data_IF_191161549071
#
_entry.id   IF_191161549071
#
_cell.length_a   1.000
_cell.length_b   1.000
_cell.length_c   1.000
_cell.angle_alpha   90.00
_cell.angle_beta   90.00
_cell.angle_gamma   90.00
#
_symmetry.space_group_name_H-M   'P 1'
#
loop_
_entity.id
_entity.type
_entity.pdbx_description
1 polymer ?
#
# COMPACT_ATOMS: atom_id res chain seq x y z
N UNK A 1 -45.83 17.12 -12.14
CA UNK A 1 -45.88 15.79 -12.95
C UNK A 1 -44.81 15.09 -13.17
N UNK A 2 -44.81 14.22 -12.22
CA UNK A 2 -43.67 12.88 -12.49
C UNK A 2 -42.99 12.57 -14.13
N UNK A 3 -42.48 13.09 -14.77
CA UNK A 3 -42.45 12.00 -16.19
C UNK A 3 -42.36 10.97 -15.54
N UNK A 4 -42.81 9.61 -16.50
CA UNK A 4 -42.72 8.69 -15.85
C UNK A 4 -41.41 8.13 -16.23
N UNK A 5 -40.85 7.55 -14.78
CA UNK A 5 -39.44 7.14 -14.62
C UNK A 5 -39.03 6.19 -15.77
N UNK A 6 -37.81 6.29 -16.05
CA UNK A 6 -37.55 5.24 -17.68
C UNK A 6 -37.16 3.96 -16.77
N UNK A 7 -38.04 2.89 -16.69
CA UNK A 7 -38.05 1.51 -16.48
C UNK A 7 -37.19 0.62 -16.49
N UNK A 8 -36.13 1.35 -17.68
CA UNK A 8 -34.71 0.78 -18.06
C UNK A 8 -33.84 1.40 -17.46
N UNK A 9 -33.93 2.61 -16.54
CA UNK A 9 -33.02 3.52 -16.12
C UNK A 9 -32.55 2.34 -15.19
N UNK A 10 -30.90 2.82 -14.79
CA UNK A 10 -30.21 1.46 -13.18
C UNK A 10 -28.92 2.61 -13.17
N UNK A 11 -28.69 3.05 -12.05
CA UNK A 11 -27.47 3.47 -11.26
C UNK A 11 -26.38 2.42 -11.05
N UNK A 12 -25.25 2.54 -11.32
CA UNK A 12 -24.50 1.71 -11.82
C UNK A 12 -23.15 2.32 -10.22
N UNK A 13 -23.22 1.92 -8.89
CA UNK A 13 -21.62 2.09 -8.29
C UNK A 13 -20.85 0.91 -8.18
N UNK A 14 -19.80 1.46 -8.67
CA UNK A 14 -18.57 0.71 -8.77
C UNK A 14 -17.22 1.40 -8.47
N UNK A 15 -16.20 0.56 -8.19
CA UNK A 15 -14.78 1.08 -7.64
C UNK A 15 -13.67 1.13 -9.22
N UNK A 16 -12.34 1.20 -9.30
CA UNK A 16 -11.37 1.62 -10.34
C UNK A 16 -11.60 -0.08 -11.26
N UNK A 17 -11.72 -0.87 -11.03
CA UNK A 17 -12.01 -2.29 -11.89
C UNK A 17 -12.31 -1.53 -13.21
N UNK A 18 -12.10 -0.87 -14.51
CA UNK A 18 -12.51 -0.61 -15.47
C UNK A 18 -13.10 -1.41 -16.61
N UNK A 19 -12.07 -3.29 -16.19
CA UNK A 19 -12.59 -4.15 -17.42
C UNK A 19 -14.11 -4.45 -16.62
N UNK A 20 -14.47 -4.84 -15.27
CA UNK A 20 -15.52 -4.91 -14.65
C UNK A 20 -16.47 -4.17 -14.87
N UNK A 21 -16.68 -3.05 -14.99
CA UNK A 21 -17.05 -1.89 -14.86
C UNK A 21 -17.85 -1.71 -16.50
N UNK A 22 -16.92 -1.83 -17.45
CA UNK A 22 -17.37 -2.10 -18.99
C UNK A 22 -18.18 -3.29 -19.37
N UNK A 23 -17.79 -4.31 -18.53
CA UNK A 23 -18.66 -5.61 -18.68
C UNK A 23 -19.98 -5.83 -18.22
N UNK A 24 -19.93 -5.09 -17.21
CA UNK A 24 -21.39 -4.82 -16.31
C UNK A 24 -22.64 -3.79 -16.78
N UNK A 25 -21.72 -2.65 -17.77
CA UNK A 25 -22.65 -1.79 -19.06
C UNK A 25 -22.68 -2.46 -19.91
N UNK A 26 -21.88 -3.20 -20.42
CA UNK A 26 -22.31 -4.38 -22.06
C UNK A 26 -23.53 -4.94 -21.06
N UNK A 27 -23.23 -5.69 -20.51
CA UNK A 27 -24.49 -6.79 -19.71
C UNK A 27 -25.66 -6.24 -19.45
N UNK A 28 -25.81 -5.15 -18.99
CA UNK A 28 -26.68 -4.23 -18.27
C UNK A 28 -27.57 -3.75 -20.15
N UNK A 29 -26.81 -3.01 -21.13
CA UNK A 29 -27.20 -2.84 -22.33
C UNK A 29 -27.86 -3.75 -23.11
N UNK A 30 -27.17 -5.17 -22.74
CA UNK A 30 -27.81 -6.29 -23.75
C UNK A 30 -28.93 -7.20 -23.21
N UNK A 31 -29.75 -6.39 -22.48
CA UNK A 31 -30.68 -6.83 -21.58
C UNK A 31 -31.41 -5.81 -21.88
N UNK A 32 -31.45 -4.57 -21.94
CA UNK A 32 -32.34 -3.40 -23.15
C UNK A 32 -32.40 -2.58 -21.60
N UNK A 33 -31.66 -2.95 -20.83
CA UNK A 33 -30.98 -1.58 -19.69
C UNK A 33 -30.32 -0.29 -20.27
N UNK A 34 -30.81 1.07 -19.61
CA UNK A 34 -30.25 1.73 -19.52
C UNK A 34 -28.85 2.04 -18.44
N UNK A 35 -27.59 1.91 -18.24
CA UNK A 35 -26.75 2.48 -17.38
C UNK A 35 -26.20 3.46 -17.61
N UNK A 36 -26.95 4.30 -16.38
CA UNK A 36 -26.47 5.72 -16.40
C UNK A 36 -25.09 5.85 -15.89
N UNK A 37 -24.33 6.51 -16.89
CA UNK A 37 -23.15 7.39 -17.09
C UNK A 37 -22.91 8.50 -15.90
N UNK A 38 -21.69 8.47 -15.12
CA UNK A 38 -21.44 9.37 -14.23
C UNK A 38 -21.76 11.47 -14.77
N UNK A 39 -21.93 11.17 -16.36
CA UNK A 39 -21.95 12.79 -16.59
C UNK A 39 -22.92 12.98 -16.72
N UNK A 40 -24.17 12.14 -16.94
CA UNK A 40 -25.44 12.29 -17.28
C UNK A 40 -26.05 12.63 -15.22
N UNK A 41 -25.58 11.96 -14.56
CA UNK A 41 -25.72 12.03 -13.32
C UNK A 41 -25.72 13.61 -12.65
N UNK A 42 -24.23 14.19 -13.26
CA UNK A 42 -24.13 15.38 -12.99
C UNK A 42 -24.44 16.63 -14.07
N UNK A 43 -24.92 15.90 -14.67
CA UNK A 43 -26.04 17.11 -15.78
C UNK A 43 -27.25 17.35 -14.84
N UNK A 44 -28.18 16.06 -14.79
CA UNK A 44 -29.08 15.95 -13.60
C UNK A 44 -28.87 17.09 -12.87
N UNK A 45 -28.18 17.36 -12.48
CA UNK A 45 -28.30 18.18 -11.04
C UNK A 45 -28.21 19.65 -11.44
N UNK A 46 -28.25 20.10 -12.55
CA UNK A 46 -28.62 21.46 -13.72
C UNK A 46 -26.87 22.54 -12.81
N UNK A 47 -26.18 21.70 -12.49
CA UNK A 47 -24.85 22.49 -11.39
C UNK A 47 -23.78 22.59 -12.43
N UNK A 48 -22.33 22.99 -12.76
CA UNK A 48 -20.99 23.58 -13.57
C UNK A 48 -20.32 22.44 -12.27
N UNK A 49 -20.58 22.20 -11.03
CA UNK A 49 -19.67 21.76 -10.13
C UNK A 49 -20.82 21.40 -9.29
N UNK A 50 -20.92 20.36 -8.93
CA UNK A 50 -21.86 20.54 -8.01
C UNK A 50 -21.42 18.83 -6.96
N UNK A 51 -22.08 19.36 -5.50
CA UNK A 51 -21.40 18.43 -4.51
C UNK A 51 -21.83 17.29 -5.08
N UNK A 52 -20.79 16.09 -4.25
CA UNK A 52 -20.81 14.54 -4.68
C UNK A 52 -22.28 13.91 -4.61
N UNK A 53 -22.78 14.43 -3.56
CA UNK A 53 -24.02 13.92 -2.57
C UNK A 53 -25.46 14.44 -2.88
N UNK A 54 -25.17 15.54 -3.68
CA UNK A 54 -26.67 15.91 -4.92
C UNK A 54 -26.27 15.07 -5.97
N UNK A 55 -25.44 14.92 -6.52
CA UNK A 55 -25.29 13.99 -7.57
C UNK A 55 -25.35 12.15 -7.53
N UNK A 56 -25.15 11.97 -6.37
CA UNK A 56 -26.34 10.50 -5.82
C UNK A 56 -27.43 10.76 -5.79
N UNK A 57 -28.08 11.82 -4.68
CA UNK A 57 -29.48 12.37 -4.61
C UNK A 57 -30.40 12.06 -6.06
N UNK A 58 -29.83 12.89 -7.08
CA UNK A 58 -30.05 13.31 -8.23
C UNK A 58 -30.08 11.49 -9.31
N UNK A 59 -28.74 10.80 -9.10
CA UNK A 59 -28.86 9.82 -9.80
C UNK A 59 -29.87 8.38 -9.29
N UNK A 60 -29.95 8.32 -7.67
CA UNK A 60 -31.17 7.50 -7.09
C UNK A 60 -32.66 8.16 -7.23
N UNK A 61 -32.92 9.09 -8.14
CA UNK A 61 -33.89 9.41 -7.88
C UNK A 61 -34.66 9.63 -9.45
N UNK A 62 -33.36 9.48 -10.57
CA UNK A 62 -33.85 8.51 -11.83
C UNK A 62 -33.74 7.96 -11.89
N UNK A 63 -33.01 7.14 -11.42
CA UNK A 63 -33.02 5.28 -11.40
C UNK A 63 -33.53 4.58 -11.28
N UNK A 64 -34.48 3.92 -11.53
CA UNK A 64 -35.67 2.26 -11.57
C UNK A 64 -34.75 1.88 -9.95
N UNK A 65 -33.56 1.01 -10.66
CA UNK A 65 -33.15 0.46 -9.83
C UNK A 65 -31.23 0.77 -9.85
N UNK A 66 -30.53 0.34 -8.14
CA UNK A 66 -28.58 0.96 -8.10
C UNK A 66 -28.60 -0.68 -8.46
N UNK A 67 -27.35 -1.03 -9.14
CA UNK A 67 -26.52 -1.98 -9.26
C UNK A 67 -25.07 -1.73 -8.24
N UNK A 68 -24.68 -2.19 -7.24
CA UNK A 68 -23.31 -2.05 -6.54
C UNK A 68 -22.79 -3.11 -6.85
N UNK A 69 -21.60 -2.55 -7.49
CA UNK A 69 -20.64 -3.22 -8.39
C UNK A 69 -19.30 -3.85 -7.38
N UNK A 70 -19.04 -4.30 -6.68
CA UNK A 70 -18.24 -4.80 -5.35
C UNK A 70 -17.73 -5.80 -5.97
N UNK A 71 -15.91 -5.76 -6.19
CA UNK A 71 -14.64 -5.66 -6.75
C UNK A 71 -13.85 -5.51 -6.05
N UNK A 72 -12.97 -6.70 -5.93
CA UNK A 72 -11.70 -6.38 -5.07
C UNK A 72 -10.41 -5.76 -5.47
N UNK A 73 -10.14 -4.58 -5.13
CA UNK A 73 -10.38 -3.02 -5.38
C UNK A 73 -8.93 -2.28 -4.55
N UNK A 74 -9.41 -3.28 -3.24
CA UNK A 74 -8.04 -2.69 -2.13
C UNK A 74 -8.15 -3.62 -1.34
N UNK A 75 -6.67 -3.59 -0.32
CA UNK A 75 -7.14 -4.58 0.51
C UNK A 75 -6.67 -4.13 2.05
N UNK A 76 -7.73 -4.75 2.93
CA UNK A 76 -7.94 -4.54 3.88
C UNK A 76 -7.98 -5.24 5.74
N UNK A 77 -7.55 -4.84 6.83
CA UNK A 77 -7.42 -5.81 7.87
C UNK A 77 -7.73 -4.89 9.45
N UNK A 78 -8.55 -5.68 9.60
CA UNK A 78 -9.00 -5.26 11.45
C UNK A 78 -7.40 -5.16 12.21
N UNK A 79 -7.23 -4.27 12.95
CA UNK A 79 -5.73 -3.96 13.51
C UNK A 79 -6.32 -5.21 14.56
N UNK A 80 -5.04 -6.24 14.68
CA UNK A 80 -5.36 -7.20 15.97
C UNK A 80 -5.22 -7.06 17.47
N UNK A 81 -5.39 -5.70 17.65
CA UNK A 81 -5.67 -5.27 19.28
C UNK A 81 -7.36 -5.00 18.95
N UNK A 82 -8.08 -5.54 18.16
CA UNK A 82 -8.99 -4.97 17.92
C UNK A 82 -9.73 -6.74 17.75
N UNK A 83 -9.32 -7.72 17.16
CA UNK A 83 -9.72 -8.93 17.09
C UNK A 83 -9.63 -10.02 18.00
N UNK A 84 -10.77 -11.12 17.90
CA UNK A 84 -10.80 -11.78 18.38
C UNK A 84 -9.71 -12.97 18.61
N UNK A 85 -7.82 -12.32 19.12
CA UNK A 85 -7.53 -13.82 18.86
C UNK A 85 -6.48 -13.59 17.49
N UNK A 86 -5.00 -14.35 17.88
CA UNK A 86 -4.95 -14.64 16.69
C UNK A 86 -4.93 -15.11 15.62
N UNK A 87 -5.89 -16.04 15.29
CA UNK A 87 -6.65 -16.87 14.48
C UNK A 87 -7.89 -16.14 13.80
N UNK A 88 -7.86 -14.61 14.25
CA UNK A 88 -8.87 -13.50 13.50
C UNK A 88 -9.15 -13.34 12.34
N UNK A 89 -10.06 -14.14 11.46
CA UNK A 89 -9.74 -13.68 10.04
C UNK A 89 -9.95 -12.56 9.56
N UNK A 90 -10.46 -11.12 10.24
CA UNK A 90 -10.69 -10.26 10.28
C UNK A 90 -9.58 -9.42 10.23
N UNK A 91 -8.72 -10.06 10.95
CA UNK A 91 -7.00 -9.18 11.16
C UNK A 91 -6.28 -9.89 10.23
N UNK A 92 -6.29 -10.57 9.01
CA UNK A 92 -5.60 -11.08 8.22
C UNK A 92 -6.22 -10.14 6.71
N UNK A 93 -5.03 -9.70 6.32
CA UNK A 93 -4.98 -8.74 4.58
C UNK A 93 -6.37 -9.76 3.99
N UNK A 94 -7.15 -9.21 3.38
CA UNK A 94 -8.30 -9.24 2.74
C UNK A 94 -8.84 -8.40 1.56
N UNK A 95 -8.90 -8.83 0.28
CA UNK A 95 -9.40 -7.87 -0.41
C UNK A 95 -10.40 -7.13 -0.22
N UNK A 96 -11.10 -6.24 -0.87
CA UNK A 96 -12.55 -5.50 -0.60
C UNK A 96 -12.56 -4.11 -1.38
N UNK A 97 -13.90 -4.17 -1.35
CA UNK A 97 -14.66 -2.99 -2.59
C UNK A 97 -13.77 -1.57 -1.88
N UNK A 98 -14.24 -0.62 -2.79
CA UNK A 98 -12.96 1.06 -2.31
C UNK A 98 -14.27 1.51 -1.31
N UNK A 99 -14.02 1.96 -0.01
CA UNK A 99 -14.39 2.92 0.90
C UNK A 99 -15.83 3.42 0.44
N UNK A 100 -15.44 4.02 -1.28
CA UNK A 100 -16.09 4.88 -1.60
C UNK A 100 -17.26 4.54 -2.31
N UNK A 101 -17.18 2.78 -2.57
CA UNK A 101 -18.11 1.92 -3.28
C UNK A 101 -19.34 1.30 -1.82
N UNK A 102 -18.52 1.34 -0.82
CA UNK A 102 -19.09 0.54 0.40
C UNK A 102 -19.91 2.14 1.14
N UNK A 103 -19.75 3.02 1.12
CA UNK A 103 -20.65 4.72 1.42
C UNK A 103 -21.32 4.76 0.30
N UNK A 104 -21.40 4.70 -0.84
CA UNK A 104 -22.58 4.57 -1.88
C UNK A 104 -23.35 3.71 -1.82
N UNK A 105 -23.19 2.39 -1.32
CA UNK A 105 -23.60 1.19 -0.87
C UNK A 105 -24.91 1.13 -0.10
N UNK A 106 -24.08 2.01 1.08
CA UNK A 106 -24.89 2.45 2.43
C UNK A 106 -25.93 3.66 2.49
N UNK A 107 -25.72 4.50 1.37
CA UNK A 107 -26.79 5.68 0.95
C UNK A 107 -27.58 5.06 -0.08
N UNK A 108 -27.36 4.01 -0.69
CA UNK A 108 -28.73 3.31 -1.84
C UNK A 108 -28.92 2.57 -1.22
N UNK A 109 -28.61 1.99 -0.13
CA UNK A 109 -29.48 0.64 1.04
C UNK A 109 -30.36 1.67 2.24
N UNK A 110 -29.73 2.51 2.25
CA UNK A 110 -30.59 3.61 3.16
C UNK A 110 -31.80 4.81 2.46
N UNK A 111 -31.86 4.78 1.30
CA UNK A 111 -32.91 5.53 0.58
C UNK A 111 -33.17 4.72 0.11
N UNK A 112 -33.10 3.34 -0.79
CA UNK A 112 -34.48 2.32 -0.87
C UNK A 112 -33.55 1.14 -1.34
N UNK A 113 -33.60 0.00 0.20
CA UNK A 113 -33.09 -1.47 -0.07
C UNK A 113 -33.69 -1.83 -0.96
N UNK A 114 -35.19 -1.55 -1.30
CA UNK A 114 -36.09 -2.71 -2.27
C UNK A 114 -35.13 -2.83 -3.89
N UNK A 115 -34.89 -1.54 -3.76
CA UNK A 115 -34.29 -1.27 -5.35
C UNK A 115 -33.04 -1.73 -5.64
N UNK A 116 -32.23 -1.21 -4.51
CA UNK A 116 -30.70 -2.14 -4.75
C UNK A 116 -30.29 -2.99 -4.65
N UNK A 117 -29.21 -3.51 -5.56
CA UNK A 117 -28.60 -4.74 -5.85
C UNK A 117 -27.37 -4.88 -6.13
N UNK A 118 -26.90 -5.83 -4.45
CA UNK A 118 -25.60 -6.00 -4.33
C UNK A 118 -25.06 -7.34 -5.46
N UNK A 119 -24.08 -6.82 -6.01
CA UNK A 119 -23.33 -7.84 -6.99
C UNK A 119 -21.76 -7.73 -6.23
N UNK A 120 -21.34 -9.27 -6.25
CA UNK A 120 -19.82 -9.44 -6.13
C UNK A 120 -19.04 -10.19 -7.29
N UNK A 121 -18.17 -9.98 -7.85
CA UNK A 121 -17.02 -10.34 -8.79
C UNK A 121 -15.59 -10.89 -8.27
N UNK A 122 -15.06 -11.65 -7.74
CA UNK A 122 -14.19 -12.04 -7.09
C UNK A 122 -14.43 -12.40 -5.75
N UNK A 123 -13.47 -12.42 -5.09
CA UNK A 123 -13.09 -12.37 -3.28
C UNK A 123 -13.44 -11.07 -2.63
N UNK A 124 -14.40 -10.97 -2.33
CA UNK A 124 -14.64 -9.47 -1.34
C UNK A 124 -14.90 -9.85 0.19
N UNK A 125 -14.43 -9.30 0.89
CA UNK A 125 -14.20 -9.64 2.09
C UNK A 125 -15.82 -8.96 2.55
N UNK A 126 -16.36 -10.31 3.45
CA UNK A 126 -17.70 -10.12 4.15
C UNK A 126 -17.87 -7.59 4.71
N UNK A 127 -18.42 -7.20 4.38
CA UNK A 127 -18.61 -6.18 5.37
C UNK A 127 -19.70 -6.70 6.29
N UNK A 128 -19.54 -6.57 7.16
CA UNK A 128 -20.26 -7.44 8.11
C UNK A 128 -22.06 -7.14 9.15
N UNK A 129 -21.89 -5.50 8.62
CA UNK A 129 -23.62 -4.87 8.61
C UNK A 129 -24.39 -5.47 7.62
N UNK A 130 -24.11 -6.05 6.40
CA UNK A 130 -24.86 -6.37 5.32
C UNK A 130 -25.38 -7.79 5.48
N UNK A 131 -25.26 -8.37 6.69
CA UNK A 131 -25.37 -9.85 7.22
C UNK A 131 -27.46 -10.41 7.15
N UNK A 132 -28.08 -9.09 6.74
CA UNK A 132 -29.57 -9.62 5.93
C UNK A 132 -29.75 -9.40 5.04
N UNK A 133 -28.89 -8.75 4.19
CA UNK A 133 -29.21 -8.67 2.67
C UNK A 133 -28.65 -9.83 1.70
N UNK A 134 -28.66 -10.46 0.66
CA UNK A 134 -28.10 -11.37 -0.14
C UNK A 134 -27.68 -10.77 -1.15
N UNK A 135 -25.85 -10.79 -1.23
CA UNK A 135 -25.72 -10.37 -2.61
C UNK A 135 -24.88 -11.42 -4.01
N UNK A 136 -25.20 -11.03 -5.00
CA UNK A 136 -25.31 -12.09 -6.30
C UNK A 136 -23.46 -12.04 -6.37
N UNK A 137 -23.37 -13.56 -6.03
CA UNK A 137 -21.65 -13.52 -6.26
C UNK A 137 -22.11 -13.93 -8.36
N UNK A 138 -21.26 -12.99 -9.07
CA UNK A 138 -21.58 -13.07 -10.66
C UNK A 138 -20.39 -13.31 -11.10
N UNK A 139 -20.35 -14.28 -11.91
CA UNK A 139 -19.43 -14.89 -12.76
C UNK A 139 -19.51 -15.23 -14.26
N UNK A 140 -18.99 -15.30 -15.22
CA UNK A 140 -18.67 -15.78 -16.26
C UNK A 140 -20.32 -17.07 -16.74
N UNK A 141 -20.59 -17.61 -15.57
CA UNK A 141 -21.81 -18.97 -15.59
C UNK A 141 -23.15 -17.91 -16.09
N UNK A 142 -24.01 -18.30 -17.32
CA UNK A 142 -25.40 -18.15 -17.00
C UNK A 142 -26.38 -18.05 -15.98
N UNK A 143 -26.12 -18.80 -14.91
CA UNK A 143 -26.76 -19.07 -14.27
C UNK A 143 -26.57 -18.03 -13.10
N UNK A 144 -25.48 -17.65 -13.34
CA UNK A 144 -25.53 -15.84 -12.00
C UNK A 144 -26.13 -15.00 -12.56
N UNK A 145 -25.97 -15.35 -13.95
CA UNK A 145 -26.34 -13.82 -15.33
C UNK A 145 -27.55 -13.67 -15.16
N UNK A 146 -28.60 -14.64 -15.35
CA UNK A 146 -29.95 -15.09 -14.86
C UNK A 146 -30.47 -14.35 -13.49
N UNK A 147 -29.37 -14.54 -12.59
CA UNK A 147 -30.02 -14.45 -11.38
C UNK A 147 -30.00 -12.86 -10.79
N UNK A 148 -28.71 -12.13 -11.70
CA UNK A 148 -28.54 -10.95 -11.70
C UNK A 148 -29.88 -9.94 -12.89
N UNK A 149 -30.56 -10.72 -13.65
CA UNK A 149 -31.54 -10.42 -14.60
C UNK A 149 -32.99 -10.71 -13.62
N UNK A 150 -33.12 -11.43 -12.80
CA UNK A 150 -34.24 -11.49 -12.01
C UNK A 150 -34.31 -10.89 -11.20
N UNK A 151 -33.00 -10.34 -10.33
CA UNK A 151 -33.20 -9.10 -9.51
C UNK A 151 -33.54 -8.25 -10.27
N UNK A 152 -33.16 -7.73 -10.94
CA UNK A 152 -33.43 -6.47 -11.80
C UNK A 152 -34.45 -6.04 -12.32
N UNK A 153 -35.05 -7.26 -12.36
CA UNK A 153 -36.91 -7.23 -13.09
C UNK A 153 -37.38 -6.88 -11.75
N UNK A 154 -37.07 -7.69 -10.24
CA UNK A 154 -37.54 -8.07 -9.32
C UNK A 154 -37.90 -5.79 -8.64
N UNK A 155 -36.36 -5.55 -8.66
CA UNK A 155 -36.09 -4.14 -8.42
C UNK A 155 -36.76 -3.46 -9.05
N UNK A 156 -37.54 -3.59 -10.28
CA UNK A 156 -38.93 -2.73 -11.29
C UNK A 156 -38.38 -2.17 -12.73
N UNK A 157 -37.10 -3.06 -12.88
CA UNK A 157 -36.65 -3.00 -13.92
C UNK A 157 -37.27 -3.81 -15.20
N UNK A 158 -38.03 -2.90 -16.55
CA UNK A 158 -38.13 -3.40 -18.04
C UNK A 158 -37.00 -4.10 -18.68
N UNK A 159 -36.65 -5.28 -18.85
CA UNK A 159 -35.48 -5.72 -19.42
C UNK A 159 -36.20 -7.02 -20.71
N UNK A 160 -35.27 -6.89 -21.36
CA UNK A 160 -35.34 -7.81 -22.85
C UNK A 160 -34.75 -9.07 -22.82
N UNK A 161 -34.89 -10.72 -22.34
CA UNK A 161 -34.12 -11.35 -22.69
C UNK A 161 -34.23 -12.53 -23.75
N UNK A 162 -35.16 -11.42 -24.66
CA UNK A 162 -34.90 -12.37 -25.90
C UNK A 162 -33.64 -12.78 -26.54
N UNK A 163 -33.40 -13.73 -27.39
CA UNK A 163 -32.11 -13.92 -27.51
C UNK A 163 -31.20 -14.55 -26.90
N UNK A 164 -29.71 -14.65 -27.03
CA UNK A 164 -28.62 -15.22 -26.57
C UNK A 164 -27.49 -14.83 -26.06
N UNK A 165 -27.46 -13.40 -26.86
CA UNK A 165 -26.14 -12.64 -26.90
C UNK A 165 -25.40 -12.41 -25.40
N UNK A 166 -26.74 -12.08 -24.76
CA UNK A 166 -26.77 -11.79 -23.42
C UNK A 166 -25.98 -12.80 -22.43
N UNK A 167 -26.34 -14.09 -23.20
CA UNK A 167 -25.50 -14.90 -21.89
C UNK A 167 -24.08 -14.99 -22.03
N UNK A 168 -23.41 -14.44 -22.84
CA UNK A 168 -22.19 -14.15 -23.09
C UNK A 168 -21.39 -12.54 -23.02
N UNK A 169 -22.39 -11.69 -23.00
CA UNK A 169 -22.05 -9.94 -23.10
C UNK A 169 -21.08 -9.91 -21.79
N UNK A 170 -19.85 -8.89 -21.56
CA UNK A 170 -19.28 -8.86 -20.86
C UNK A 170 -18.48 -10.32 -20.31
N UNK A 171 -17.17 -9.60 -19.59
CA UNK A 171 -16.35 -10.53 -19.11
C UNK A 171 -16.22 -10.33 -17.27
N UNK A 172 -16.98 -10.92 -16.82
CA UNK A 172 -16.75 -11.26 -15.39
C UNK A 172 -16.28 -12.64 -14.29
N UNK A 173 -14.71 -12.61 -15.32
CA UNK A 173 -13.83 -13.51 -15.00
C UNK A 173 -13.23 -12.82 -13.53
N UNK A 174 -12.99 -13.38 -12.22
CA UNK A 174 -12.57 -12.94 -11.25
C UNK A 174 -11.16 -12.48 -10.88
N UNK A 175 -10.86 -11.30 -10.52
CA UNK A 175 -9.88 -10.64 -10.64
C UNK A 175 -8.81 -11.85 -9.58
N UNK A 176 -7.82 -12.19 -10.19
CA UNK A 176 -6.72 -13.00 -9.46
C UNK A 176 -6.39 -12.19 -7.80
N UNK A 177 -6.03 -13.16 -6.93
CA UNK A 177 -6.02 -12.82 -5.62
C UNK A 177 -4.74 -11.60 -5.47
N UNK A 178 -5.03 -10.86 -4.72
CA UNK A 178 -4.03 -9.60 -4.38
C UNK A 178 -2.59 -10.07 -4.22
N UNK A 179 -1.52 -9.57 -4.67
CA UNK A 179 0.03 -9.81 -4.53
C UNK A 179 0.28 -10.04 -5.61
N UNK A 180 0.46 -10.44 -6.72
CA UNK A 180 0.51 -11.40 -7.84
C UNK A 180 1.22 -12.60 -7.31
N UNK A 181 0.90 -13.09 -6.66
CA UNK A 181 1.52 -14.66 -6.31
C UNK A 181 2.37 -14.09 -5.14
N UNK A 182 2.53 -13.39 -4.32
CA UNK A 182 3.44 -13.03 -3.38
C UNK A 182 2.36 -13.20 -2.06
N UNK A 183 3.26 -13.39 -0.97
CA UNK A 183 2.31 -13.34 0.08
C UNK A 183 1.96 -12.04 1.04
N UNK A 184 0.65 -11.38 0.87
CA UNK A 184 -0.16 -9.97 1.38
C UNK A 184 0.78 -9.75 2.65
N UNK A 185 2.08 -9.54 2.97
CA UNK A 185 2.95 -8.70 4.16
C UNK A 185 2.07 -7.76 4.55
N UNK A 186 1.33 -7.77 5.98
CA UNK A 186 1.73 -6.56 7.03
C UNK A 186 2.21 -5.37 6.99
N UNK A 187 2.48 -4.50 6.09
CA UNK A 187 3.84 -3.62 6.56
C UNK A 187 3.23 -3.06 7.62
N UNK A 188 4.11 -3.37 8.57
CA UNK A 188 4.29 -3.31 10.16
C UNK A 188 5.18 -2.14 9.97
N UNK A 189 4.19 -0.74 10.52
CA UNK A 189 5.66 0.29 10.34
C UNK A 189 6.85 -0.55 11.14
N UNK A 190 7.99 0.23 10.51
CA UNK A 190 9.21 -0.33 11.00
C UNK A 190 9.57 -0.15 12.06
N UNK A 191 9.24 -1.02 13.28
CA UNK A 191 9.53 -0.65 14.31
C UNK A 191 10.81 0.61 14.56
N UNK A 192 10.48 1.65 15.04
CA UNK A 192 11.62 2.68 15.54
C UNK A 192 11.74 1.62 16.86
N UNK A 193 12.34 0.85 16.78
CA UNK A 193 13.54 0.53 17.71
C UNK A 193 14.01 1.62 17.98
N UNK A 194 13.88 2.20 19.13
CA UNK A 194 14.69 4.05 19.57
C UNK A 194 15.91 3.54 18.59
N UNK A 195 16.20 4.73 17.74
CA UNK A 195 17.74 4.39 17.38
C UNK A 195 18.49 5.44 18.89
N UNK A 196 19.62 3.87 18.78
CA UNK A 196 20.87 3.81 19.75
C UNK A 196 21.08 5.18 19.75
N UNK A 197 21.47 5.73 20.99
CA UNK A 197 21.39 6.89 21.63
C UNK A 197 22.88 7.29 20.72
N UNK A 198 23.45 6.80 20.74
CA UNK A 198 25.03 6.40 19.86
C UNK A 198 24.88 4.96 18.76
N UNK A 199 25.08 5.41 17.73
CA UNK A 199 25.45 4.45 16.23
C UNK A 199 26.47 4.81 15.43
N UNK A 200 27.61 3.70 15.18
CA UNK A 200 28.61 4.50 14.40
C UNK A 200 28.43 3.68 13.22
N UNK A 201 28.79 4.14 12.07
CA UNK A 201 29.15 3.87 10.86
C UNK A 201 30.47 4.19 10.07
N UNK A 202 31.02 3.59 9.48
CA UNK A 202 32.35 3.89 8.84
C UNK A 202 32.01 3.73 7.30
N UNK A 203 32.75 4.74 6.80
CA UNK A 203 33.30 4.87 5.20
C UNK A 203 34.57 5.03 4.62
N UNK A 204 34.93 4.25 4.13
CA UNK A 204 36.65 4.55 3.39
C UNK A 204 36.45 4.93 1.95
N UNK A 205 37.27 5.63 1.72
CA UNK A 205 37.17 6.85 0.58
C UNK A 205 38.40 6.67 0.15
N UNK A 206 39.14 5.80 -0.90
CA UNK A 206 40.63 6.13 -1.36
C UNK A 206 40.74 7.47 -2.28
N UNK A 207 41.72 8.03 -2.46
CA UNK A 207 42.37 9.35 -2.34
C UNK A 207 43.02 8.64 -4.08
N UNK A 208 44.15 8.13 -3.76
CA UNK A 208 45.09 7.54 -4.64
C UNK A 208 45.98 9.11 -4.70
N UNK A 209 47.06 8.47 -5.73
CA UNK A 209 48.20 9.32 -6.08
C UNK A 209 49.16 8.91 -4.29
N UNK A 210 49.92 10.31 -4.27
CA UNK A 210 50.78 10.58 -3.42
C UNK A 210 49.58 11.27 -2.10
N UNK A 211 48.46 10.96 -2.21
CA UNK A 211 47.42 11.55 -1.01
C UNK A 211 47.36 10.48 -0.14
N UNK A 212 46.63 10.67 1.44
CA UNK A 212 46.49 9.94 2.18
C UNK A 212 45.24 9.67 1.94
N UNK A 213 44.12 8.37 1.96
CA UNK A 213 43.12 8.01 2.13
C UNK A 213 42.10 9.05 3.24
N UNK A 214 40.82 8.65 2.96
CA UNK A 214 40.15 9.09 3.73
C UNK A 214 39.14 7.96 4.73
N UNK A 215 38.84 8.11 6.12
CA UNK A 215 37.85 7.38 6.62
C UNK A 215 36.85 8.09 7.12
N UNK A 216 35.82 8.11 7.29
CA UNK A 216 34.53 9.09 7.50
C UNK A 216 33.86 7.94 8.45
N UNK A 217 33.79 9.01 9.87
CA UNK A 217 33.18 8.14 10.79
C UNK A 217 31.53 9.26 10.94
N UNK A 218 30.90 7.86 10.86
CA UNK A 218 29.12 8.81 11.03
C UNK A 218 28.81 8.41 12.12
N UNK A 219 28.02 9.19 12.66
CA UNK A 219 27.02 8.75 13.54
C UNK A 219 25.14 9.14 13.20
N UNK A 220 25.07 7.70 13.36
CA UNK A 220 23.47 7.29 13.02
C UNK A 220 22.46 7.77 13.81
N UNK A 221 23.09 7.49 15.62
CA UNK A 221 22.67 7.77 16.28
C UNK A 221 21.51 9.46 16.71
N UNK A 222 21.40 9.23 17.84
CA UNK A 222 20.25 10.17 17.77
C UNK A 222 20.91 11.53 19.11
N UNK A 223 22.04 11.08 19.80
CA UNK A 223 22.64 11.45 20.88
C UNK A 223 24.42 12.22 20.01
N UNK A 224 24.88 13.44 20.39
CA UNK A 224 26.20 13.65 20.34
C UNK A 224 27.26 12.72 20.88
N UNK A 225 28.14 11.90 19.99
CA UNK A 225 29.35 11.21 20.80
C UNK A 225 30.14 12.45 21.02
N UNK A 226 30.97 12.31 22.17
CA UNK A 226 32.05 13.26 22.36
C UNK A 226 33.20 12.21 22.63
N UNK A 227 34.46 12.72 22.35
CA UNK A 227 36.11 11.95 23.13
C UNK A 227 35.71 10.13 22.01
N UNK A 228 35.49 10.09 20.98
CA UNK A 228 35.70 9.52 19.96
C UNK A 228 36.89 8.73 19.16
N UNK A 229 37.35 7.71 19.72
CA UNK A 229 38.80 6.83 19.57
C UNK A 229 38.12 5.80 18.99
N UNK A 230 39.23 5.20 17.63
CA UNK A 230 39.31 4.40 16.92
C UNK A 230 40.40 3.54 16.80
N UNK A 231 40.25 2.30 17.39
CA UNK A 231 41.24 1.40 17.32
C UNK A 231 41.14 0.05 16.16
N UNK A 232 42.01 -0.22 15.63
CA UNK A 232 42.07 -0.92 14.62
C UNK A 232 42.70 -2.20 14.72
N UNK A 233 42.90 -3.84 14.52
CA UNK A 233 43.56 -4.90 14.91
C UNK A 233 44.66 -4.63 14.17
N UNK A 234 45.79 -5.45 14.98
CA UNK A 234 47.25 -4.87 14.56
C UNK A 234 47.51 -5.37 13.44
N UNK A 235 46.78 -6.34 12.67
CA UNK A 235 47.23 -7.32 11.38
C UNK A 235 46.18 -6.16 10.38
N UNK A 236 45.44 -5.14 10.61
CA UNK A 236 44.61 -4.74 9.62
C UNK A 236 45.36 -3.81 8.74
N UNK A 237 44.88 -3.97 7.48
CA UNK A 237 46.05 -3.30 6.24
C UNK A 237 45.68 -1.21 6.97
N UNK A 238 44.78 -1.14 7.44
CA UNK A 238 44.57 1.00 7.61
C UNK A 238 45.42 0.75 8.90
N UNK A 239 46.34 2.25 8.71
CA UNK A 239 47.09 2.71 9.82
C UNK A 239 46.77 4.24 10.08
N UNK A 240 45.82 4.15 11.50
CA UNK A 240 45.28 4.70 12.50
C UNK A 240 46.45 6.15 12.93
N UNK A 241 47.76 5.46 13.20
CA UNK A 241 48.64 6.06 13.76
C UNK A 241 49.55 7.46 13.47
N UNK A 242 49.37 7.40 12.09
CA UNK A 242 50.63 8.31 11.16
C UNK A 242 50.04 9.57 10.89
N UNK A 243 48.71 10.01 11.50
CA UNK A 243 47.14 11.26 10.84
C UNK A 243 47.31 11.93 12.35
N UNK A 244 47.62 12.16 13.58
CA UNK A 244 48.00 12.88 14.12
C UNK A 244 46.24 12.62 15.45
N UNK A 245 45.47 11.98 14.57
CA UNK A 245 43.94 11.89 15.34
C UNK A 245 43.73 10.75 16.24
N UNK A 246 44.78 11.24 17.15
CA UNK A 246 44.21 10.53 18.74
C UNK A 246 43.22 10.34 18.89
N UNK A 247 41.94 11.43 18.94
CA UNK A 247 40.69 11.50 19.31
C UNK A 247 39.77 12.82 18.54
N UNK A 248 38.92 12.25 18.53
CA UNK A 248 37.39 12.90 17.55
C UNK A 248 36.48 13.80 18.60
N UNK A 249 37.29 15.20 18.94
CA UNK A 249 36.22 15.79 20.43
C UNK A 249 34.46 15.57 20.37
N UNK A 250 34.15 15.41 19.18
CA UNK A 250 32.47 15.30 19.36
C UNK A 250 32.14 15.11 17.49
N UNK A 251 30.94 13.83 17.52
CA UNK A 251 30.04 13.90 16.54
C UNK A 251 28.84 13.93 17.12
N UNK A 252 27.96 14.66 16.22
CA UNK A 252 26.47 15.12 16.20
C UNK A 252 25.37 13.71 16.32
N UNK A 253 25.08 13.55 16.26
CA UNK A 253 24.27 12.67 16.02
C UNK A 253 23.08 12.49 14.60
N UNK A 254 22.04 11.82 14.06
CA UNK A 254 21.24 12.44 13.29
C UNK A 254 21.88 11.98 11.69
N UNK A 255 23.07 11.37 11.30
CA UNK A 255 24.39 11.07 10.86
C UNK A 255 25.07 11.95 10.15
N UNK A 256 25.24 12.84 11.39
CA UNK A 256 26.85 13.91 10.96
C UNK A 256 28.08 12.95 10.97
N UNK A 257 28.77 13.41 10.34
CA UNK A 257 30.25 12.89 10.31
C UNK A 257 31.65 13.69 10.34
N UNK A 258 32.33 12.57 10.88
CA UNK A 258 33.69 13.86 11.11
C UNK A 258 34.63 12.86 9.67
N UNK A 259 35.56 13.54 9.11
CA UNK A 259 36.63 12.43 8.21
C UNK A 259 38.04 12.82 8.77
N UNK A 260 38.69 11.74 8.86
CA UNK A 260 40.32 11.75 9.21
C UNK A 260 41.13 10.89 8.41
N UNK A 261 42.67 11.47 8.42
CA UNK A 261 43.21 11.07 6.81
C UNK A 261 44.04 9.68 7.84
N UNK A 262 44.10 8.67 6.61
CA UNK A 262 44.54 7.10 7.12
C UNK A 262 45.38 7.10 6.28
N UNK A 263 46.52 5.80 6.29
CA UNK A 263 46.99 5.21 5.77
C UNK A 263 46.33 3.74 5.65
N UNK A 264 46.41 3.41 3.91
CA UNK A 264 46.60 1.78 3.75
C UNK A 264 47.62 1.68 3.43
N UNK A 265 48.93 1.03 4.37
CA UNK A 265 49.74 0.07 3.97
C UNK A 265 49.36 -1.03 3.29
N UNK A 266 48.20 -1.97 3.27
CA UNK A 266 47.93 -3.02 2.62
C UNK A 266 48.34 -2.60 1.12
N UNK A 267 48.36 -1.54 0.70
CA UNK A 267 48.91 -0.99 -0.70
C UNK A 267 50.40 -0.64 -1.23
N UNK A 268 51.40 -0.89 -0.02
CA UNK A 268 52.28 -0.86 0.21
C UNK A 268 53.51 -2.06 -0.95
N UNK A 269 54.26 -1.71 -1.67
CA UNK A 269 55.01 -2.79 -2.42
C UNK A 269 55.88 -3.12 -1.20
N UNK A 270 55.73 -4.63 -0.88
CA UNK A 270 57.30 -5.42 -0.11
C UNK A 270 56.88 -5.34 1.26
N UNK A 271 55.57 -5.03 1.71
CA UNK A 271 54.99 -5.10 2.99
C UNK A 271 54.19 -6.79 3.52
N UNK A 272 54.33 -6.95 4.67
CA UNK A 272 53.59 -8.02 5.22
C UNK A 272 51.98 -8.14 4.85
N UNK A 273 51.89 -9.49 4.70
CA UNK A 273 50.46 -9.38 3.90
C UNK A 273 49.65 -8.90 5.45
N UNK A 274 48.51 -7.89 5.28
CA UNK A 274 47.78 -6.91 5.81
C UNK A 274 46.56 -7.62 5.58
N UNK A 275 44.97 -7.63 6.85
CA UNK A 275 43.74 -7.61 6.46
C UNK A 275 43.05 -6.42 5.73
N UNK A 276 42.20 -6.59 5.02
CA UNK A 276 41.23 -5.41 4.59
C UNK A 276 40.38 -5.52 4.91
N UNK A 277 39.57 -6.13 4.80
CA UNK A 277 38.58 -6.53 6.07
C UNK A 277 38.72 -6.70 7.45
N UNK A 278 38.13 -5.94 8.43
CA UNK A 278 38.19 -6.46 9.52
C UNK A 278 37.32 -5.33 10.62
N UNK A 279 37.01 -5.51 11.75
CA UNK A 279 36.18 -4.85 12.62
C UNK A 279 37.34 -3.54 13.43
N UNK A 280 36.35 -2.04 13.41
CA UNK A 280 36.96 -1.36 13.87
C UNK A 280 36.43 -1.13 15.19
N UNK A 281 37.24 -0.83 16.11
CA UNK A 281 36.36 -0.67 17.81
C UNK A 281 36.34 0.58 17.97
N UNK A 282 34.90 1.31 18.10
CA UNK A 282 34.84 2.56 18.22
C UNK A 282 34.58 2.90 19.92
N UNK A 283 35.44 3.63 20.65
CA UNK A 283 35.23 3.75 21.84
C UNK A 283 34.38 5.82 22.09
N UNK A 284 33.34 5.87 22.57
CA UNK A 284 32.98 7.30 22.55
C UNK A 284 32.03 7.07 23.99
N UNK A 285 31.97 8.60 24.41
CA UNK A 285 31.00 9.13 25.65
C UNK A 285 29.75 9.51 25.32
N UNK A 286 28.64 9.47 25.81
CA UNK A 286 27.49 9.74 25.42
C UNK A 286 27.11 11.05 26.15
N UNK A 287 25.58 11.93 26.24
CA UNK A 287 25.08 12.80 26.60
C UNK A 287 25.16 12.94 28.08
N UNK A 288 24.62 11.71 27.94
CA UNK A 288 24.68 10.66 29.31
C UNK A 288 25.61 10.85 30.39
N UNK A 289 26.86 11.19 29.72
CA UNK A 289 28.69 11.04 30.36
C UNK A 289 29.02 9.28 30.48
N UNK A 290 27.92 8.07 30.06
CA UNK A 290 28.21 6.39 29.63
C UNK A 290 29.65 6.57 28.84
N UNK A 291 30.31 5.75 28.59
CA UNK A 291 31.30 5.07 27.64
C UNK A 291 30.41 4.18 26.87
N UNK A 292 30.37 4.36 25.78
CA UNK A 292 30.04 2.87 24.58
C UNK A 292 31.00 3.07 23.58
N UNK A 293 30.64 1.46 23.17
CA UNK A 293 31.81 0.80 22.65
C UNK A 293 31.45 0.04 21.72
N UNK A 294 31.41 0.30 20.08
CA UNK A 294 30.93 -0.27 19.14
C UNK A 294 32.27 -0.46 18.15
N UNK A 295 31.67 -1.83 17.58
CA UNK A 295 31.97 -2.52 16.76
C UNK A 295 31.76 -2.41 15.45
N UNK A 296 32.32 -1.83 14.09
CA UNK A 296 32.11 -1.58 13.18
C UNK A 296 33.39 -2.46 12.21
N UNK A 297 32.42 -3.06 11.24
CA UNK A 297 32.80 -4.08 10.19
C UNK A 297 33.59 -3.13 9.34
N UNK A 298 34.66 -3.12 8.50
CA UNK A 298 35.06 -1.96 7.40
C UNK A 298 35.72 -2.92 6.55
N UNK A 299 35.51 -3.04 5.04
CA UNK A 299 35.88 -3.66 4.14
C UNK A 299 36.67 -2.49 3.01
N UNK A 300 38.32 -2.52 3.08
CA UNK A 300 38.89 -1.41 2.40
C UNK A 300 39.20 -1.52 0.61
N UNK A 301 38.07 -2.73 0.19
CA UNK A 301 37.97 -3.14 -1.52
C UNK A 301 36.43 -2.83 -1.30
N UNK A 302 35.49 -1.86 -1.05
CA UNK A 302 34.10 -1.87 -0.76
C UNK A 302 33.60 -0.63 -1.69
#
# INVERSE_FOLDING_TARGET
MNSPSDSRSVFVVHGRNEPLRKSMFDFLRSIDLSPMEWTTAVELTGEGSPYIGRVLDMAFDHATAVVVLMTPDEVAYLQPRYGHGESDRETQPAPQARPNVLFEAGMALGRDAGRTVLVEVGEVRPFSDVAGRHAIRLSNALASRQELANRLRTAGCTLDLRGTDWHTTGDFTAPPPPGDGLPLGRRIPGSVSARKAIDFDLKFFTKGGNRLDKLQVINRGTETAYDVVLTVPENAALDLRSTDVETIAKIPGGGRSVTVDVLNTGRMFGGPRREDAFDVTITARAESGNQVVQQVFLDLNG
#
